data_IF_371723721181
#
_entry.id   IF_371723721181
#
_cell.length_a   1.000
_cell.length_b   1.000
_cell.length_c   1.000
_cell.angle_alpha   90.00
_cell.angle_beta   90.00
_cell.angle_gamma   90.00
#
_symmetry.space_group_name_H-M   'P 1'
#
loop_
_entity.id
_entity.type
_entity.pdbx_description
1 polymer ?
#
# COMPACT_ATOMS: atom_id res chain seq x y z
N UNK A 1 21.30 -10.09 6.86
CA UNK A 1 20.27 -9.87 6.18
C UNK A 1 20.00 -9.07 4.65
N UNK A 2 19.30 -10.00 4.10
CA UNK A 2 19.15 -9.77 2.70
C UNK A 2 17.97 -9.57 2.33
N UNK A 3 18.49 -8.23 1.70
CA UNK A 3 16.91 -7.04 1.69
C UNK A 3 16.48 -6.49 0.23
N UNK A 4 15.47 -6.72 -0.28
CA UNK A 4 14.97 -6.37 -1.70
C UNK A 4 14.45 -5.05 -1.59
N UNK A 5 13.71 -4.69 -2.78
CA UNK A 5 12.58 -3.45 -3.20
C UNK A 5 12.25 -3.77 -4.14
N UNK A 6 10.64 -3.74 -4.09
CA UNK A 6 9.87 -4.20 -5.00
C UNK A 6 9.26 -2.51 -5.57
N UNK A 7 9.40 -2.10 -6.73
CA UNK A 7 8.78 -1.04 -7.66
C UNK A 7 8.07 -1.60 -9.04
N UNK A 8 6.53 -1.12 -8.42
CA UNK A 8 5.76 -1.37 -9.24
C UNK A 8 4.95 -0.86 -10.20
N UNK A 9 6.08 -0.31 -11.64
CA UNK A 9 5.04 0.21 -12.89
C UNK A 9 3.95 -0.11 -12.81
N UNK A 10 3.31 0.91 -13.75
CA UNK A 10 1.71 0.83 -14.77
C UNK A 10 1.94 2.26 -15.35
N UNK A 11 2.33 2.29 -16.74
CA UNK A 11 1.79 3.66 -17.28
C UNK A 11 2.67 5.06 -16.61
N UNK A 12 3.99 4.76 -16.08
CA UNK A 12 4.36 5.70 -14.51
C UNK A 12 6.21 5.85 -14.71
N UNK A 13 6.55 5.25 -16.16
CA UNK A 13 8.16 5.08 -16.17
C UNK A 13 8.81 6.54 -15.98
N UNK A 14 8.56 7.61 -15.97
CA UNK A 14 9.23 8.71 -15.05
C UNK A 14 9.65 8.65 -13.59
N UNK A 15 8.56 8.50 -13.22
CA UNK A 15 8.71 8.04 -11.50
C UNK A 15 9.55 6.92 -11.30
N UNK A 16 9.01 5.75 -12.06
CA UNK A 16 9.65 4.53 -11.92
C UNK A 16 11.10 5.18 -11.90
N UNK A 17 11.64 5.19 -13.07
CA UNK A 17 13.34 5.53 -13.67
C UNK A 17 14.07 6.56 -12.35
N UNK A 18 13.17 7.27 -12.10
CA UNK A 18 13.80 8.58 -10.82
C UNK A 18 13.72 7.76 -9.84
N UNK A 19 13.03 6.74 -9.36
CA UNK A 19 13.46 5.87 -7.84
C UNK A 19 14.01 4.97 -7.87
N UNK A 20 14.12 4.09 -9.15
CA UNK A 20 15.56 3.40 -9.64
C UNK A 20 16.51 3.82 -9.42
N UNK A 21 16.57 5.41 -10.30
CA UNK A 21 18.36 5.67 -9.87
C UNK A 21 18.85 6.28 -8.72
N UNK A 22 17.55 6.59 -8.16
CA UNK A 22 18.02 6.70 -6.36
C UNK A 22 18.42 5.66 -5.44
N UNK A 23 17.50 5.02 -5.79
CA UNK A 23 18.05 2.96 -4.95
C UNK A 23 18.74 2.34 -5.75
N UNK A 24 19.26 2.52 -6.89
CA UNK A 24 20.30 1.82 -7.02
C UNK A 24 21.69 1.34 -6.48
N UNK A 25 22.17 3.01 -5.91
CA UNK A 25 23.07 2.70 -4.88
C UNK A 25 22.96 2.98 -3.89
N UNK A 26 21.75 2.39 -3.26
CA UNK A 26 21.94 2.60 -1.86
C UNK A 26 22.52 1.10 -1.47
N UNK A 27 23.59 1.08 -0.30
CA UNK A 27 23.85 -0.45 -0.20
C UNK A 27 23.69 -1.50 0.69
N UNK A 28 22.21 -0.87 1.63
CA UNK A 28 21.25 -1.75 2.38
C UNK A 28 20.35 -2.53 1.54
N UNK A 29 20.32 -2.15 -0.22
CA UNK A 29 19.35 -3.10 -1.06
C UNK A 29 20.22 -3.80 -1.68
N UNK A 30 19.77 -5.15 -1.38
CA UNK A 30 21.00 -6.07 -2.22
C UNK A 30 20.40 -6.49 -3.55
N UNK A 31 19.06 -5.93 -3.85
CA UNK A 31 18.02 -6.15 -4.99
C UNK A 31 17.45 -5.72 -5.35
N UNK A 32 16.94 -4.82 -6.33
CA UNK A 32 15.70 -4.21 -7.01
C UNK A 32 14.75 -4.99 -7.92
N UNK A 33 13.55 -5.13 -7.92
CA UNK A 33 12.49 -5.58 -8.75
C UNK A 33 11.93 -4.29 -8.93
N UNK A 34 11.67 -4.71 -10.78
CA UNK A 34 10.98 -3.99 -10.98
C UNK A 34 9.59 -4.37 -11.82
N UNK A 35 8.67 -4.10 -11.58
CA UNK A 35 7.49 -5.08 -11.88
C UNK A 35 7.30 -3.85 -13.03
N UNK A 36 6.60 -4.44 -14.45
CA UNK A 36 6.04 -3.85 -15.24
C UNK A 36 4.37 -4.48 -15.05
N UNK A 37 3.35 -3.57 -14.54
CA UNK A 37 2.08 -4.34 -14.49
C UNK A 37 0.99 -4.36 -16.03
N UNK A 38 1.83 -4.33 -16.73
CA UNK A 38 1.31 -4.21 -18.29
C UNK A 38 1.10 -3.29 -18.95
N UNK A 39 2.14 -2.49 -18.71
CA UNK A 39 1.61 -0.67 -18.96
C UNK A 39 1.53 -0.85 -20.72
N UNK A 40 0.67 0.05 -20.74
CA UNK A 40 0.21 0.22 -22.25
C UNK A 40 1.16 1.57 -23.19
N UNK A 41 2.15 2.21 -22.13
CA UNK A 41 3.12 2.89 -22.92
C UNK A 41 3.85 2.73 -23.40
N UNK A 42 5.37 3.35 -23.56
CA UNK A 42 7.01 2.98 -23.53
C UNK A 42 7.60 2.60 -22.52
N UNK A 43 6.71 2.04 -21.61
CA UNK A 43 7.72 1.46 -20.37
C UNK A 43 8.57 0.32 -20.66
N UNK A 44 8.23 -0.93 -21.23
CA UNK A 44 8.90 -2.10 -21.54
C UNK A 44 9.72 -2.27 -21.94
N UNK A 45 10.56 -1.26 -23.13
CA UNK A 45 11.06 -0.98 -23.92
C UNK A 45 12.40 -0.60 -23.34
N UNK A 46 12.09 0.50 -22.24
CA UNK A 46 12.58 0.88 -21.42
C UNK A 46 13.49 0.80 -20.47
N UNK A 47 12.54 -0.21 -19.58
CA UNK A 47 12.63 -1.09 -18.36
C UNK A 47 13.41 -2.40 -18.67
N UNK A 48 13.41 -3.14 -19.67
CA UNK A 48 13.97 -3.98 -20.18
C UNK A 48 15.55 -3.64 -20.28
N UNK A 49 16.17 -2.60 -20.55
CA UNK A 49 17.74 -2.35 -20.70
C UNK A 49 18.31 -1.72 -19.11
N UNK A 50 17.28 -2.13 -18.34
CA UNK A 50 17.61 -1.87 -16.98
C UNK A 50 18.32 -2.96 -16.15
N UNK A 51 17.99 -4.33 -16.50
CA UNK A 51 18.19 -5.72 -15.91
C UNK A 51 19.67 -5.73 -15.55
N UNK A 52 20.45 -6.09 -15.06
CA UNK A 52 21.70 -6.39 -14.46
C UNK A 52 21.74 -7.35 -12.76
N UNK A 53 22.84 -7.04 -12.27
CA UNK A 53 23.05 -7.96 -11.26
C UNK A 53 22.47 -7.61 -10.20
N UNK A 54 21.99 -6.38 -10.11
CA UNK A 54 21.24 -5.47 -8.90
C UNK A 54 19.89 -5.18 -9.16
N UNK A 55 19.40 -5.03 -10.48
CA UNK A 55 18.12 -4.76 -10.86
C UNK A 55 17.65 -6.17 -11.78
N UNK A 56 16.19 -6.69 -11.37
CA UNK A 56 15.45 -7.24 -12.34
C UNK A 56 13.90 -6.91 -12.65
N UNK A 57 13.78 -6.61 -13.92
CA UNK A 57 12.59 -6.23 -14.52
C UNK A 57 12.03 -7.67 -14.88
N UNK A 58 10.47 -7.75 -14.12
CA UNK A 58 9.44 -8.70 -14.35
C UNK A 58 8.24 -8.13 -15.10
N UNK A 59 7.90 -8.57 -16.49
CA UNK A 59 6.67 -8.02 -16.98
C UNK A 59 5.31 -9.14 -16.84
N UNK A 60 4.62 -8.36 -16.52
CA UNK A 60 3.19 -9.32 -16.16
C UNK A 60 1.97 -9.55 -16.68
N UNK A 61 1.62 -10.46 -17.55
CA UNK A 61 1.06 -10.72 -18.19
C UNK A 61 -0.38 -9.65 -18.90
N UNK A 62 -0.70 -9.42 -17.93
CA UNK A 62 -2.09 -9.00 -17.75
C UNK A 62 -2.03 -7.71 -16.49
N UNK A 63 -2.53 -6.72 -16.20
CA UNK A 63 -2.65 -5.72 -15.04
C UNK A 63 -4.17 -6.25 -14.26
N UNK A 64 -3.51 -6.93 -13.13
CA UNK A 64 -4.36 -7.48 -11.99
C UNK A 64 -4.63 -6.53 -10.90
N UNK A 65 -4.01 -5.55 -11.49
CA UNK A 65 -4.03 -4.67 -10.10
C UNK A 65 -3.15 -4.65 -9.14
N UNK A 66 -2.94 -3.75 -7.62
CA UNK A 66 -1.99 -3.44 -6.95
C UNK A 66 -1.42 -4.19 -6.40
N UNK A 67 -1.97 -5.49 -5.89
CA UNK A 67 -1.31 -6.26 -5.09
C UNK A 67 -0.86 -7.42 -5.60
N UNK A 68 -1.63 -7.85 -6.79
CA UNK A 68 -0.98 -8.74 -7.45
C UNK A 68 0.47 -8.39 -8.37
N UNK A 69 0.36 -7.51 -8.76
CA UNK A 69 1.63 -6.69 -9.17
C UNK A 69 2.71 -6.71 -8.36
N UNK A 70 2.93 -6.34 -6.74
CA UNK A 70 3.57 -6.37 -5.74
C UNK A 70 3.44 -7.89 -5.38
N UNK A 71 2.98 -8.56 -5.36
CA UNK A 71 3.44 -9.97 -5.02
C UNK A 71 4.24 -10.49 -6.06
N UNK A 72 4.04 -10.56 -7.24
CA UNK A 72 5.14 -10.89 -8.56
C UNK A 72 6.35 -10.73 -7.87
N UNK A 73 6.71 -9.22 -7.80
CA UNK A 73 7.84 -8.45 -7.24
C UNK A 73 8.43 -9.38 -6.08
N UNK A 74 7.45 -9.92 -5.15
CA UNK A 74 7.60 -10.46 -3.50
C UNK A 74 7.88 -11.84 -3.86
N UNK A 75 7.11 -12.85 -4.90
CA UNK A 75 7.40 -13.84 -5.13
C UNK A 75 9.08 -14.12 -5.41
N UNK A 76 9.43 -13.21 -6.57
CA UNK A 76 10.46 -13.48 -7.25
C UNK A 76 11.92 -12.76 -6.09
N UNK A 77 11.48 -12.00 -5.39
CA UNK A 77 12.37 -11.94 -3.97
C UNK A 77 12.57 -13.05 -3.54
N UNK A 78 11.41 -13.37 -2.83
CA UNK A 78 11.56 -14.35 -1.18
C UNK A 78 12.64 -16.16 -2.24
N UNK A 79 12.29 -16.08 -3.57
CA UNK A 79 12.27 -17.58 -3.97
C UNK A 79 14.10 -17.04 -4.73
N UNK A 80 14.90 -16.19 -4.79
CA UNK A 80 15.38 -15.74 -5.18
C UNK A 80 16.69 -15.30 -3.38
N UNK A 81 16.10 -16.04 -2.36
CA UNK A 81 16.58 -16.24 -0.78
C UNK A 81 16.68 -14.47 0.04
N UNK A 82 15.96 -13.88 -0.50
CA UNK A 82 15.48 -12.25 0.20
C UNK A 82 15.27 -12.62 1.63
N UNK A 83 15.63 -12.33 2.53
CA UNK A 83 14.72 -12.14 3.98
C UNK A 83 14.07 -11.60 3.90
N UNK A 84 14.19 -9.98 3.41
CA UNK A 84 12.96 -8.64 3.94
C UNK A 84 12.58 -8.35 2.23
N UNK A 85 11.76 -8.07 2.25
CA UNK A 85 11.32 -7.30 1.00
C UNK A 85 10.67 -5.98 1.11
N UNK A 86 11.04 -4.69 0.86
CA UNK A 86 9.97 -3.48 0.53
C UNK A 86 9.67 -3.34 -0.51
N UNK A 87 8.29 -2.87 -0.65
CA UNK A 87 7.37 -2.64 -2.01
C UNK A 87 7.74 -0.89 -1.92
N UNK A 88 7.63 -0.02 -2.95
CA UNK A 88 7.84 1.92 -2.93
C UNK A 88 6.56 1.41 -4.33
N UNK A 89 6.14 2.39 -4.11
CA UNK A 89 5.19 3.64 -5.43
C UNK A 89 6.27 4.07 -5.88
N UNK A 90 6.10 4.24 -7.22
CA UNK A 90 7.04 4.69 -8.20
C UNK A 90 7.54 6.58 -7.50
N UNK A 91 6.17 7.45 -7.17
CA UNK A 91 6.50 8.64 -6.34
C UNK A 91 7.19 8.57 -5.32
N UNK A 92 7.68 7.70 -4.75
CA UNK A 92 8.18 8.01 -3.05
C UNK A 92 9.71 8.28 -3.28
N UNK A 93 10.08 8.77 -2.25
CA UNK A 93 11.33 9.30 -1.99
C UNK A 93 12.04 9.17 -0.83
N UNK A 94 13.76 8.67 -0.66
CA UNK A 94 13.56 8.20 0.64
C UNK A 94 15.38 8.32 0.98
N UNK A 95 15.75 8.64 1.75
CA UNK A 95 17.31 8.41 2.57
C UNK A 95 17.66 6.87 2.66
N UNK A 96 18.94 6.24 2.53
CA UNK A 96 19.40 5.47 2.64
C UNK A 96 18.66 4.55 4.43
N UNK A 97 18.76 5.70 4.87
CA UNK A 97 18.22 5.27 6.56
C UNK A 97 17.21 4.99 6.70
N UNK A 98 16.39 5.23 5.87
CA UNK A 98 15.47 5.07 5.92
C UNK A 98 15.00 3.15 6.00
N UNK A 99 15.55 2.88 4.92
CA UNK A 99 15.98 1.17 5.01
C UNK A 99 16.51 0.56 5.91
N UNK A 100 17.17 0.70 6.87
CA UNK A 100 18.34 0.27 8.20
C UNK A 100 17.56 0.47 9.28
N UNK A 101 16.35 1.66 9.12
CA UNK A 101 15.46 1.61 10.65
C UNK A 101 14.43 1.06 10.66
N UNK A 102 13.99 0.69 9.39
CA UNK A 102 12.85 -0.41 9.04
C UNK A 102 13.27 -1.96 9.60
N UNK A 103 14.20 -1.96 8.80
CA UNK A 103 15.09 -3.09 9.26
C UNK A 103 15.12 -3.24 11.05
N UNK A 104 15.60 -2.70 11.37
CA UNK A 104 16.03 -2.75 12.37
C UNK A 104 15.05 -2.89 13.96
N UNK A 105 13.84 -2.77 13.33
CA UNK A 105 12.41 -2.92 14.01
C UNK A 105 12.45 -4.68 14.35
N UNK A 106 12.69 -5.40 13.30
CA UNK A 106 12.43 -6.74 13.11
C UNK A 106 13.59 -7.38 13.74
N UNK A 107 14.30 -6.84 14.17
CA UNK A 107 15.65 -7.60 14.80
C UNK A 107 15.31 -7.27 16.31
N UNK A 108 14.41 -6.11 16.52
CA UNK A 108 14.08 -5.96 18.18
C UNK A 108 12.75 -6.72 18.65
N UNK A 109 12.15 -6.76 18.03
CA UNK A 109 10.54 -7.33 17.90
C UNK A 109 10.44 -9.19 17.46
N UNK A 110 9.96 -9.56 18.07
CA UNK A 110 9.32 -11.11 17.67
C UNK A 110 7.55 -10.97 16.99
N UNK A 111 7.88 -11.35 15.47
CA UNK A 111 6.78 -12.49 14.82
C UNK A 111 6.45 -10.61 14.42
N UNK A 112 7.53 -10.13 14.05
CA UNK A 112 7.22 -9.09 13.11
C UNK A 112 6.89 -9.50 11.70
N UNK A 113 5.81 -8.97 11.03
CA UNK A 113 5.11 -9.27 9.78
C UNK A 113 5.28 -8.02 8.45
N UNK A 114 5.53 -6.97 9.23
CA UNK A 114 5.25 -5.59 8.25
C UNK A 114 5.63 -4.32 9.38
N UNK A 115 6.54 -3.78 8.43
CA UNK A 115 7.30 -2.45 9.05
C UNK A 115 7.06 -1.64 7.71
N UNK A 116 6.91 0.01 8.20
CA UNK A 116 7.14 1.16 7.38
C UNK A 116 7.17 2.27 8.47
N UNK A 117 8.49 3.25 7.67
CA UNK A 117 8.50 4.54 8.27
C UNK A 117 7.57 5.49 7.92
N UNK A 118 7.41 6.94 8.71
CA UNK A 118 6.14 7.78 8.30
C UNK A 118 6.41 8.35 6.79
N UNK A 119 5.11 8.32 6.59
CA UNK A 119 4.54 8.81 5.28
C UNK A 119 4.89 10.21 5.06
N UNK A 120 5.33 11.19 4.14
CA UNK A 120 5.13 12.65 4.43
C UNK A 120 4.50 13.08 2.64
N UNK A 121 3.14 13.83 3.00
CA UNK A 121 3.01 14.48 2.04
C UNK A 121 3.80 15.33 1.39
N UNK A 122 3.69 16.45 0.43
CA UNK A 122 4.53 17.46 -0.13
C UNK A 122 3.79 18.75 0.84
N UNK A 123 3.17 18.42 1.15
CA UNK A 123 1.93 19.80 2.54
C UNK A 123 2.29 19.18 3.95
N UNK A 124 2.97 18.38 4.18
CA UNK A 124 3.67 18.15 5.56
C UNK A 124 2.09 17.19 6.11
N UNK A 125 1.15 16.59 5.36
CA UNK A 125 0.18 16.07 5.93
C UNK A 125 0.47 14.50 6.07
N UNK A 126 0.26 13.67 6.97
CA UNK A 126 0.97 12.69 7.68
C UNK A 126 -0.78 11.45 7.84
N UNK A 127 -0.55 10.48 7.28
CA UNK A 127 -1.60 9.55 7.45
C UNK A 127 -0.66 7.93 7.04
N UNK A 128 -0.30 7.42 8.04
CA UNK A 128 0.71 6.72 8.03
C UNK A 128 0.41 5.37 8.66
N UNK A 129 -0.82 5.57 9.64
CA UNK A 129 -0.88 3.96 10.16
C UNK A 129 -2.47 4.23 10.52
N UNK A 130 -3.08 3.48 10.82
CA UNK A 130 -4.28 3.16 11.31
C UNK A 130 -5.00 1.99 11.76
N UNK A 131 -5.61 1.70 12.76
CA UNK A 131 -6.20 0.11 13.50
C UNK A 131 -7.07 -0.43 12.76
N UNK A 132 -7.43 -1.59 12.49
CA UNK A 132 -8.40 -2.56 11.62
C UNK A 132 -9.67 -2.24 12.66
N UNK A 133 -10.98 -1.70 11.91
CA UNK A 133 -11.90 -1.52 12.10
C UNK A 133 -12.97 -2.74 11.99
N UNK A 134 -14.03 -2.15 12.86
CA UNK A 134 -15.03 -3.16 12.97
C UNK A 134 -15.98 -3.17 12.10
N UNK A 135 -17.10 -3.76 11.36
CA UNK A 135 -17.90 -3.51 10.42
C UNK A 135 -18.29 -1.53 10.18
N UNK A 136 -19.34 -1.45 11.07
CA UNK A 136 -19.67 -0.21 12.26
C UNK A 136 -18.47 0.81 11.88
N UNK A 137 -17.20 0.89 12.50
CA UNK A 137 -16.27 1.81 12.15
C UNK A 137 -15.63 1.70 10.64
N UNK A 138 -15.42 0.92 10.12
CA UNK A 138 -15.16 0.82 8.43
C UNK A 138 -16.82 1.99 7.64
N UNK A 139 -17.68 1.25 8.13
CA UNK A 139 -18.84 2.31 7.52
C UNK A 139 -18.29 3.63 7.71
N UNK A 140 -18.28 3.95 8.99
CA UNK A 140 -18.22 5.26 9.75
C UNK A 140 -17.04 5.89 8.90
N UNK A 141 -16.02 5.76 8.62
CA UNK A 141 -14.72 5.96 7.93
C UNK A 141 -15.17 5.94 6.15
N UNK A 142 -16.38 5.57 5.81
CA UNK A 142 -16.37 5.86 3.87
C UNK A 142 -16.87 7.44 3.41
N UNK A 143 -17.49 8.19 4.61
CA UNK A 143 -17.71 9.37 4.28
C UNK A 143 -16.93 10.22 4.90
N UNK A 144 -16.76 11.01 4.42
CA UNK A 144 -15.51 12.47 4.29
C UNK A 144 -16.37 13.38 6.38
N UNK A 145 -17.48 13.65 5.81
CA UNK A 145 -17.97 14.47 7.63
C UNK A 145 -18.06 13.18 8.76
N UNK A 146 -18.33 12.13 8.10
CA UNK A 146 -18.73 11.06 9.36
C UNK A 146 -17.26 10.55 10.30
N UNK A 147 -16.25 10.62 8.88
CA UNK A 147 -14.50 10.64 9.12
C UNK A 147 -14.31 11.45 9.76
N UNK A 148 -14.39 12.72 9.72
CA UNK A 148 -13.86 13.53 10.59
C UNK A 148 -14.67 14.30 12.33
N UNK A 149 -16.32 14.04 11.76
CA UNK A 149 -16.60 13.45 13.34
C UNK A 149 -16.46 12.83 14.41
N UNK A 150 -15.98 11.38 13.55
CA UNK A 150 -15.41 10.29 14.14
C UNK A 150 -14.48 9.57 14.49
N UNK A 151 -13.20 10.75 13.99
CA UNK A 151 -11.65 10.63 14.03
C UNK A 151 -11.23 10.52 14.92
N UNK A 152 -11.79 10.36 16.30
CA UNK A 152 -10.61 10.01 17.47
C UNK A 152 -11.04 8.32 17.86
N UNK A 153 -12.71 7.98 17.36
CA UNK A 153 -12.75 6.37 17.25
C UNK A 153 -12.16 5.84 16.36
N UNK A 154 -11.93 6.59 15.07
CA UNK A 154 -11.40 5.61 13.70
C UNK A 154 -9.94 5.56 13.69
N UNK A 155 -9.43 6.44 14.49
CA UNK A 155 -7.51 6.40 13.85
C UNK A 155 -6.88 6.69 15.24
N UNK A 156 -6.04 6.12 15.63
CA UNK A 156 -5.10 6.12 16.15
C UNK A 156 -4.37 8.05 16.74
N UNK A 157 -4.55 8.09 18.21
CA UNK A 157 -3.42 9.21 18.87
C UNK A 157 -2.69 9.38 18.15
N UNK A 158 -2.00 10.96 18.09
CA UNK A 158 -1.46 11.33 17.90
C UNK A 158 0.06 10.75 18.89
N UNK A 159 -0.51 11.25 20.37
CA UNK A 159 0.55 10.44 21.01
C UNK A 159 1.30 9.23 20.94
N UNK A 160 -0.09 8.18 20.67
CA UNK A 160 0.73 7.01 20.18
C UNK A 160 1.24 6.87 19.48
N UNK A 161 1.24 7.63 18.39
CA UNK A 161 1.98 7.26 16.90
C UNK A 161 3.36 7.93 17.56
N UNK A 162 3.77 8.73 18.62
CA UNK A 162 4.83 9.36 18.95
C UNK A 162 5.39 9.19 19.94
N UNK A 163 5.00 8.12 20.43
CA UNK A 163 5.49 7.60 21.71
C UNK A 163 7.11 6.66 22.28
N UNK A 164 7.12 6.21 21.12
CA UNK A 164 8.85 5.05 20.87
C UNK A 164 9.07 5.51 19.91
N UNK A 165 10.33 5.03 19.24
CA UNK A 165 11.31 5.00 18.12
C UNK A 165 9.90 4.00 17.15
N UNK A 166 9.25 2.87 18.05
CA UNK A 166 8.35 2.50 16.65
C UNK A 166 7.32 1.47 17.37
N UNK A 167 5.98 1.86 17.11
CA UNK A 167 4.79 1.56 17.66
C UNK A 167 3.75 0.47 17.07
N UNK A 168 3.22 -0.43 17.49
CA UNK A 168 2.44 -1.45 16.98
C UNK A 168 1.15 -0.95 16.46
N UNK A 169 0.99 -1.14 15.15
CA UNK A 169 -0.09 -0.78 14.07
C UNK A 169 -0.78 -1.64 14.04
N UNK A 170 -1.97 -1.68 13.27
CA UNK A 170 -2.74 -3.04 12.67
C UNK A 170 -2.66 -2.44 10.90
N UNK A 171 -2.69 -1.59 10.30
CA UNK A 171 -2.50 -0.99 8.85
C UNK A 171 -1.69 0.19 9.17
N UNK A 172 -0.73 -0.68 7.84
CA UNK A 172 -0.01 0.65 7.41
C UNK A 172 -0.16 0.87 6.09
N UNK A 173 0.63 2.89 5.71
CA UNK A 173 -0.05 3.07 4.22
C UNK A 173 0.90 2.42 3.64
N UNK A 174 0.19 2.00 2.41
CA UNK A 174 0.54 1.05 0.90
C UNK A 174 1.55 1.88 -0.07
N UNK A 175 1.78 2.83 0.30
CA UNK A 175 2.73 3.45 -0.21
C UNK A 175 4.52 3.29 -0.38
N UNK A 176 4.83 2.10 0.93
CA UNK A 176 6.01 1.72 1.21
C UNK A 176 5.93 1.12 2.42
N UNK A 177 5.88 -0.19 2.39
CA UNK A 177 6.08 -1.24 3.50
C UNK A 177 7.40 -2.06 3.46
N UNK A 178 7.81 -2.81 4.06
CA UNK A 178 8.44 -3.92 4.41
C UNK A 178 8.16 -5.18 5.24
N UNK A 179 8.21 -6.33 4.12
CA UNK A 179 7.25 -7.61 4.90
C UNK A 179 8.65 -8.61 4.80
N UNK A 180 8.04 -9.21 5.76
CA UNK A 180 9.55 -10.25 5.91
C UNK A 180 9.10 -11.64 5.04
N UNK A 181 10.05 -12.81 4.63
CA UNK A 181 9.78 -13.63 4.33
C UNK A 181 9.24 -14.86 4.43
N UNK A 182 9.34 -15.08 6.19
CA UNK A 182 8.01 -15.33 6.71
C UNK A 182 6.76 -15.34 6.48
N UNK A 183 6.68 -13.98 6.88
CA UNK A 183 5.52 -13.38 7.06
C UNK A 183 4.27 -13.44 5.55
N UNK A 184 5.31 -12.86 4.80
CA UNK A 184 4.79 -13.41 3.22
C UNK A 184 4.04 -15.35 3.05
N UNK A 185 5.55 -15.96 3.43
CA UNK A 185 5.08 -17.03 3.18
C UNK A 185 3.81 -17.42 3.45
N UNK A 186 3.58 -17.26 4.91
CA UNK A 186 2.55 -17.76 5.59
C UNK A 186 1.13 -17.15 5.13
N UNK A 187 1.48 -15.72 4.77
CA UNK A 187 0.09 -14.68 4.36
C UNK A 187 -0.31 -15.18 2.60
N UNK A 188 0.79 -15.21 2.31
CA UNK A 188 0.68 -15.20 1.23
C UNK A 188 0.81 -13.77 0.35
N UNK A 189 0.74 -12.82 0.87
CA UNK A 189 0.93 -11.52 0.55
C UNK A 189 -0.27 -10.84 0.03
N UNK A 190 -0.37 -9.96 -0.67
CA UNK A 190 -1.94 -9.18 -0.87
C UNK A 190 -3.10 -10.16 -1.45
N UNK A 191 -4.15 -9.73 -1.43
CA UNK A 191 -5.06 -10.75 -1.89
C UNK A 191 -5.84 -10.61 -3.08
N UNK A 192 -5.19 -11.17 -4.33
CA UNK A 192 -5.08 -11.13 -5.77
C UNK A 192 -6.90 -10.64 -5.96
N UNK A 193 -7.77 -10.77 -5.60
CA UNK A 193 -9.03 -10.48 -6.03
C UNK A 193 -9.53 -9.11 -5.51
N UNK A 194 -8.15 -8.19 -5.29
CA UNK A 194 -8.75 -6.81 -5.09
C UNK A 194 -7.65 -6.00 -6.04
N UNK A 195 -8.50 -5.45 -7.03
CA UNK A 195 -7.75 -4.84 -8.03
C UNK A 195 -7.31 -3.40 -7.78
N UNK A 196 -7.95 -2.64 -6.62
CA UNK A 196 -7.23 -1.50 -6.29
C UNK A 196 -8.08 -1.14 -5.05
N UNK A 197 -7.61 -0.29 -3.85
CA UNK A 197 -7.88 -0.32 -2.73
C UNK A 197 -8.29 -1.13 -1.71
N UNK A 198 -8.19 -0.99 -0.62
CA UNK A 198 -8.65 -2.33 0.56
C UNK A 198 -7.35 -3.05 0.49
N UNK A 199 -6.15 -2.65 -0.02
CA UNK A 199 -5.32 -4.15 0.13
C UNK A 199 -4.57 -3.59 1.53
N UNK A 200 -4.24 -2.43 1.97
CA UNK A 200 -3.43 -2.30 3.35
C UNK A 200 -4.03 -3.39 4.27
N UNK A 201 -5.47 -2.70 4.73
CA UNK A 201 -6.74 -3.62 5.48
C UNK A 201 -6.60 -5.03 5.47
N UNK A 202 -6.37 -5.38 3.94
CA UNK A 202 -6.70 -7.00 3.75
C UNK A 202 -5.15 -7.21 4.35
N UNK A 203 -3.69 -6.73 3.92
CA UNK A 203 -2.67 -7.23 4.10
C UNK A 203 -2.21 -7.51 5.94
N UNK A 204 -3.20 -6.67 6.17
CA UNK A 204 -3.03 -6.60 8.05
C UNK A 204 -3.45 -7.12 8.25
N UNK A 205 -5.00 -7.47 8.21
CA UNK A 205 -5.95 -8.75 8.63
C UNK A 205 -5.66 -9.60 8.54
N UNK A 206 -4.66 -10.44 7.72
CA UNK A 206 -4.10 -11.77 7.00
C UNK A 206 -2.81 -11.49 7.87
N UNK A 207 -2.12 -11.09 8.30
CA UNK A 207 -0.96 -10.47 9.01
C UNK A 207 -0.84 -10.69 10.64
N UNK A 208 -2.44 -10.38 11.03
CA UNK A 208 -2.57 -10.70 12.17
C UNK A 208 -3.72 -12.04 12.45
N UNK A 209 -4.10 -12.30 11.82
CA UNK A 209 -5.08 -13.50 11.52
C UNK A 209 -3.73 -14.91 11.64
N UNK A 210 -2.90 -14.60 11.26
CA UNK A 210 -1.69 -15.69 10.96
C UNK A 210 -0.44 -15.46 12.21
N UNK A 211 -0.70 -14.28 13.23
CA UNK A 211 -0.09 -14.31 14.58
C UNK A 211 1.06 -13.17 14.45
N UNK A 212 0.99 -12.49 13.39
CA UNK A 212 2.47 -11.45 12.95
C UNK A 212 1.96 -9.97 13.41
N UNK A 213 2.93 -9.82 14.10
CA UNK A 213 2.42 -8.23 13.92
C UNK A 213 2.84 -7.07 12.79
N UNK A 214 2.50 -5.68 13.19
CA UNK A 214 2.85 -4.87 12.34
C UNK A 214 3.19 -3.30 13.11
N UNK A 215 4.58 -3.28 12.60
CA UNK A 215 5.18 -1.86 13.29
C UNK A 215 5.26 -0.50 12.58
N UNK A 216 4.87 0.13 12.97
CA UNK A 216 5.11 2.01 12.37
C UNK A 216 7.12 2.31 13.08
N UNK A 217 7.53 2.48 12.20
CA UNK A 217 9.09 2.71 12.83
C UNK A 217 8.52 4.80 12.42
N UNK A 218 9.15 4.89 14.08
CA UNK A 218 8.73 6.72 14.23
C UNK A 218 9.41 7.30 13.85
N UNK A 219 11.03 7.20 13.91
CA UNK A 219 12.11 7.77 14.02
C UNK A 219 12.79 7.78 12.34
N UNK A 220 11.96 7.11 11.31
CA UNK A 220 12.60 7.46 10.21
C UNK A 220 11.31 7.70 9.15
N UNK A 221 11.07 8.32 7.96
CA UNK A 221 10.56 8.97 7.29
C UNK A 221 10.80 8.67 5.75
N UNK A 222 9.69 8.87 4.83
CA UNK A 222 10.07 8.50 3.27
C UNK A 222 8.47 10.11 2.43
N UNK A 223 8.91 10.49 1.74
CA UNK A 223 8.19 11.52 1.05
C UNK A 223 7.42 10.51 0.41
N UNK A 224 6.16 10.80 -0.51
CA UNK A 224 5.42 10.32 -0.83
C UNK A 224 4.39 11.73 -2.13
N UNK A 225 4.72 12.05 -2.99
CA UNK A 225 4.73 13.21 -4.13
C UNK A 225 2.98 13.15 -4.43
N UNK A 226 2.42 11.86 -4.32
CA UNK A 226 1.33 11.48 -4.63
C UNK A 226 1.29 12.20 -6.27
N UNK A 227 2.27 11.92 -7.22
CA UNK A 227 2.31 12.23 -8.37
C UNK A 227 0.80 11.94 -9.46
N UNK A 228 -0.14 11.35 -8.28
CA UNK A 228 -1.53 11.00 -9.06
C UNK A 228 -1.64 9.92 -10.31
N UNK A 229 -0.83 8.93 -10.51
CA UNK A 229 -0.46 7.68 -11.35
C UNK A 229 -2.14 6.94 -11.58
N UNK A 230 -2.70 6.61 -10.25
CA UNK A 230 -4.31 6.45 -10.22
C UNK A 230 -5.39 7.28 -10.97
N UNK A 231 -4.65 8.62 -10.52
CA UNK A 231 -5.58 9.85 -11.72
C UNK A 231 -5.54 9.82 -12.71
N UNK A 232 -4.23 9.30 -13.46
CA UNK A 232 -3.54 9.20 -14.63
C UNK A 232 -4.61 7.88 -15.15
N UNK A 233 -4.27 7.19 -14.72
CA UNK A 233 -5.08 5.51 -14.90
C UNK A 233 -6.46 5.67 -14.94
N UNK A 234 -7.31 6.26 -13.86
CA UNK A 234 -8.51 6.32 -13.96
C UNK A 234 -9.31 7.83 -13.96
N UNK A 235 -9.10 8.58 -14.87
CA UNK A 235 -9.77 9.79 -15.13
C UNK A 235 -11.10 10.09 -14.35
N UNK A 236 -12.04 9.32 -14.57
CA UNK A 236 -13.66 9.71 -13.91
C UNK A 236 -13.42 9.64 -12.36
N UNK A 237 -13.64 10.48 -11.67
CA UNK A 237 -14.21 10.88 -9.77
C UNK A 237 -15.36 9.32 -9.71
N UNK A 238 -15.93 9.01 -10.98
CA UNK A 238 -17.24 8.37 -10.89
C UNK A 238 -16.57 7.01 -10.95
N UNK A 239 -15.47 6.48 -12.03
CA UNK A 239 -15.15 5.39 -12.52
C UNK A 239 -14.41 4.99 -10.63
N UNK A 240 -13.73 5.73 -10.10
CA UNK A 240 -12.65 5.82 -8.84
C UNK A 240 -13.49 5.21 -7.92
N UNK A 241 -14.64 6.10 -7.53
CA UNK A 241 -15.54 5.93 -6.52
C UNK A 241 -16.12 4.26 -6.91
N UNK A 242 -16.66 4.28 -7.96
CA UNK A 242 -17.06 2.42 -7.99
C UNK A 242 -16.17 1.53 -8.10
N UNK A 243 -14.85 1.57 -8.08
CA UNK A 243 -13.98 0.72 -8.02
C UNK A 243 -13.76 0.85 -6.58
N UNK A 244 -13.31 1.84 -5.60
CA UNK A 244 -13.31 1.65 -4.48
C UNK A 244 -14.46 1.34 -3.58
N UNK A 245 -15.72 0.73 -4.08
CA UNK A 245 -16.99 0.61 -3.78
C UNK A 245 -16.90 -0.88 -3.91
N UNK A 246 -16.41 -1.23 -5.07
CA UNK A 246 -16.41 -3.10 -5.54
C UNK A 246 -15.49 -3.29 -4.32
N UNK A 247 -14.27 -3.30 -3.83
CA UNK A 247 -13.46 -3.07 -3.04
C UNK A 247 -13.85 -3.06 -1.70
N UNK A 248 -14.47 -2.25 -0.90
CA UNK A 248 -15.27 -2.41 0.44
C UNK A 248 -16.17 -3.28 0.58
N UNK A 249 -16.84 -3.69 -0.32
CA UNK A 249 -18.27 -4.52 -0.51
C UNK A 249 -17.39 -5.63 -0.48
N UNK A 250 -15.97 -6.45 -1.23
CA UNK A 250 -15.48 -7.32 -1.38
C UNK A 250 -15.00 -7.62 0.48
N UNK A 251 -14.52 -6.56 0.95
CA UNK A 251 -13.37 -6.43 2.31
C UNK A 251 -14.55 -6.84 2.94
N UNK A 252 -15.60 -5.90 3.35
CA UNK A 252 -16.97 -6.11 3.86
C UNK A 252 -17.35 -7.47 3.98
N UNK A 253 -17.85 -8.16 3.14
CA UNK A 253 -17.88 -9.63 2.77
C UNK A 253 -16.67 -10.63 3.33
N UNK A 254 -15.72 -10.56 3.07
CA UNK A 254 -14.53 -11.93 3.05
C UNK A 254 -13.77 -11.67 3.94
N UNK A 255 -13.74 -10.00 4.80
CA UNK A 255 -12.29 -10.39 5.99
C UNK A 255 -13.54 -9.77 6.97
N UNK A 256 -14.49 -9.14 6.92
CA UNK A 256 -14.90 -8.43 8.05
C UNK A 256 -16.56 -9.11 8.47
N UNK A 257 -16.72 -10.24 7.26
CA UNK A 257 -17.52 -11.55 7.21
C UNK A 257 -19.18 -11.01 7.87
N UNK A 258 -19.75 -9.94 7.14
CA UNK A 258 -20.51 -9.03 6.74
C UNK A 258 -22.01 -10.06 6.48
N UNK A 259 -23.26 -9.64 7.55
CA UNK A 259 -24.05 -10.55 7.10
C UNK A 259 -24.65 -9.50 6.14
N UNK A 260 -26.15 -10.57 5.74
CA UNK A 260 -27.26 -9.63 4.82
C UNK A 260 -27.40 -8.21 5.08
N UNK A 261 -27.88 -8.34 6.65
CA UNK A 261 -28.70 -6.70 7.11
C UNK A 261 -26.89 -5.23 6.55
N UNK A 262 -26.18 -6.15 7.26
CA UNK A 262 -24.95 -5.26 6.99
C UNK A 262 -24.16 -4.71 5.54
N UNK A 263 -24.70 -6.03 4.92
CA UNK A 263 -24.21 -5.55 3.25
C UNK A 263 -25.38 -4.34 2.49
N UNK A 264 -26.80 -4.77 3.56
CA UNK A 264 -27.99 -4.11 3.01
C UNK A 264 -27.28 -2.33 3.43
N UNK A 265 -27.08 -1.93 4.90
CA UNK A 265 -26.51 -0.72 5.07
C UNK A 265 -25.35 -0.33 4.12
N UNK A 266 -24.16 -1.18 4.28
CA UNK A 266 -23.49 -0.57 3.52
C UNK A 266 -23.41 -0.37 1.79
N UNK A 267 -25.19 -1.02 0.84
CA UNK A 267 -24.80 -0.94 -0.05
C UNK A 267 -25.84 0.74 0.17
N UNK A 268 -26.56 1.03 0.88
CA UNK A 268 -27.22 2.06 1.22
C UNK A 268 -26.84 3.82 1.40
N UNK A 269 -25.07 2.93 2.10
CA UNK A 269 -24.28 4.16 2.49
C UNK A 269 -23.28 4.54 1.19
N UNK A 270 -23.17 3.09 0.40
CA UNK A 270 -21.98 3.31 -0.97
C UNK A 270 -22.95 4.27 -2.04
N UNK A 271 -24.32 3.96 -2.43
CA UNK A 271 -25.63 5.07 -2.94
C UNK A 271 -25.23 6.35 -2.97
N UNK A 272 -25.53 6.77 -1.68
CA UNK A 272 -25.22 7.99 -1.27
C UNK A 272 -24.24 8.63 -1.53
N UNK A 273 -23.24 7.94 -0.96
CA UNK A 273 -21.49 8.26 -1.51
C UNK A 273 -21.26 8.81 -2.82
N UNK A 274 -22.17 7.78 -4.23
CA UNK A 274 -22.18 7.45 -5.48
C UNK A 274 -22.53 8.80 -5.67
N UNK A 275 -23.86 9.23 -4.89
CA UNK A 275 -24.68 10.16 -5.58
C UNK A 275 -24.12 12.06 -5.42
N UNK A 276 -23.51 11.67 -4.33
CA UNK A 276 -22.32 13.24 -3.86
C UNK A 276 -21.35 13.02 -4.67
N UNK A 277 -20.52 12.22 -5.02
CA UNK A 277 -19.54 12.00 -6.61
C UNK A 277 -19.97 12.59 -7.69
N UNK A 278 -21.06 11.90 -7.57
CA UNK A 278 -22.00 12.35 -9.06
C UNK A 278 -22.12 14.01 -9.03
N UNK A 279 -22.63 14.53 -8.46
CA UNK A 279 -23.03 15.64 -8.01
C UNK A 279 -21.57 16.72 -7.92
N UNK A 280 -20.92 16.41 -7.26
CA UNK A 280 -19.45 17.28 -7.12
C UNK A 280 -18.65 17.36 -8.49
N UNK A 281 -18.61 15.97 -9.50
CA UNK A 281 -18.22 15.72 -10.57
C UNK A 281 -18.72 16.67 -11.99
N UNK A 282 -20.44 17.14 -11.90
CA UNK A 282 -21.17 17.79 -12.14
C UNK A 282 -20.29 19.67 -11.99
N UNK A 283 -20.18 19.40 -11.30
CA UNK A 283 -19.56 21.10 -10.50
C UNK A 283 -17.73 21.42 -11.30
N UNK A 284 -17.39 20.65 -11.19
CA UNK A 284 -15.97 20.31 -11.71
C UNK A 284 -16.09 20.77 -12.93
N UNK A 285 -16.61 19.43 -13.49
CA UNK A 285 -16.80 19.97 -15.11
C UNK A 285 -17.39 21.49 -15.97
N UNK A 286 -17.86 22.31 -15.44
CA UNK A 286 -18.56 23.55 -15.35
C UNK A 286 -16.77 24.99 -14.92
#
# INVERSE_FOLDING_TARGET
>A
MSCAIVILNYNDLENTLRLYKELKDFSVLTRIYIVDNASTDSSRQTLEKLQDHKCKVIFAKENKGYGAGNNLGFRAAFSEGMDYCFLANPDTRFQEAYFENVLSVFAKEKQVGLVSGRMKDPYGKQATAWPLQSFLKNLLSMGPFSKRIFSSLLFYPKAYLEQKPYVKVDVLHGSSLCISKEAFLKTGGYDEEFFLYEEEKVIGQKLRRAGYKSYLCTICSYLHEDSGSTKKSLKSLVQRQKLRQKSEALYARKYLRANFLQMFFLKVVQAVILGETLLYSLFLSK
#
